data_IF_215063568731
#
_entry.id   IF_215063568731
#
_cell.length_a   1.000
_cell.length_b   1.000
_cell.length_c   1.000
_cell.angle_alpha   90.00
_cell.angle_beta   90.00
_cell.angle_gamma   90.00
#
_symmetry.space_group_name_H-M   'P 1'
#
loop_
_entity.id
_entity.type
_entity.pdbx_description
1 polymer ?
#
# COMPACT_ATOMS: atom_id res chain seq x y z
N UNK A 1 -12.16 10.68 13.72
CA UNK A 1 -12.98 11.09 12.28
C UNK A 1 -14.56 10.59 12.37
N UNK A 2 -14.89 9.11 12.48
CA UNK A 2 -16.04 8.79 11.88
C UNK A 2 -17.25 9.62 12.80
N UNK A 3 -17.50 9.17 13.87
CA UNK A 3 -18.07 9.40 14.73
C UNK A 3 -18.17 11.56 14.71
N UNK A 4 -17.65 11.76 14.39
CA UNK A 4 -17.39 12.98 14.42
C UNK A 4 -18.52 13.63 12.98
N UNK A 5 -17.67 13.46 11.98
CA UNK A 5 -18.39 13.40 11.00
C UNK A 5 -20.15 12.93 10.47
N UNK A 6 -20.20 11.68 11.70
CA UNK A 6 -21.52 11.04 11.29
C UNK A 6 -22.41 12.22 12.48
N UNK A 7 -22.04 12.75 13.63
CA UNK A 7 -22.38 13.35 14.00
C UNK A 7 -23.17 14.82 13.27
N UNK A 8 -21.82 15.64 12.77
CA UNK A 8 -22.36 16.71 11.53
C UNK A 8 -23.05 16.56 10.51
N UNK A 9 -23.22 15.31 10.42
CA UNK A 9 -24.38 14.95 9.22
C UNK A 9 -25.39 14.44 9.87
N UNK A 10 -25.72 14.39 11.20
CA UNK A 10 -26.97 14.14 11.36
C UNK A 10 -27.69 15.37 12.01
N UNK A 11 -26.38 16.44 12.36
CA UNK A 11 -27.04 17.99 12.20
C UNK A 11 -27.49 18.32 11.11
N UNK A 12 -26.75 17.96 10.01
CA UNK A 12 -27.18 18.45 8.68
C UNK A 12 -28.24 18.16 7.70
N UNK A 13 -28.36 17.00 8.42
CA UNK A 13 -29.67 16.06 7.84
C UNK A 13 -30.95 15.77 8.53
N UNK A 14 -31.42 16.63 9.29
CA UNK A 14 -32.01 15.94 10.81
C UNK A 14 -33.72 15.04 10.43
N UNK A 15 -33.98 15.10 9.11
CA UNK A 15 -35.20 14.93 8.69
C UNK A 15 -34.67 13.14 8.09
N UNK A 16 -33.60 12.98 8.18
CA UNK A 16 -33.28 11.66 8.13
C UNK A 16 -32.51 10.75 8.58
N UNK A 17 -32.10 11.14 10.00
CA UNK A 17 -31.52 10.85 10.89
C UNK A 17 -31.15 9.64 11.60
N UNK A 18 -33.20 9.76 11.88
CA UNK A 18 -33.59 8.22 12.05
C UNK A 18 -33.64 7.07 11.82
N UNK A 19 -33.61 7.26 10.02
CA UNK A 19 -32.67 6.19 8.87
C UNK A 19 -31.46 5.95 9.17
N UNK A 20 -30.64 7.13 9.52
CA UNK A 20 -29.20 7.05 8.94
C UNK A 20 -28.29 5.96 10.73
N UNK A 21 -29.25 6.63 11.74
CA UNK A 21 -29.37 5.85 12.97
C UNK A 21 -29.51 4.63 12.80
N UNK A 22 -30.44 4.04 12.50
CA UNK A 22 -31.20 2.90 12.94
C UNK A 22 -30.77 1.91 11.91
N UNK A 23 -30.72 2.28 9.98
CA UNK A 23 -29.89 1.19 9.41
C UNK A 23 -28.67 1.54 9.24
N UNK A 24 -28.27 2.25 8.94
CA UNK A 24 -26.58 3.01 8.59
C UNK A 24 -25.72 2.79 9.50
N UNK A 25 -25.97 3.02 10.52
CA UNK A 25 -25.00 3.51 11.85
C UNK A 25 -24.53 1.71 12.61
N UNK A 26 -25.57 0.95 12.61
CA UNK A 26 -25.25 0.17 12.51
C UNK A 26 -24.30 -1.55 11.87
N UNK A 27 -24.19 -1.05 10.74
CA UNK A 27 -23.83 -1.92 9.65
C UNK A 27 -22.46 -0.86 9.33
N UNK A 28 -22.48 0.49 9.84
CA UNK A 28 -20.53 0.83 9.76
C UNK A 28 -19.56 0.51 9.44
N UNK A 29 -19.12 -0.71 9.88
CA UNK A 29 -18.22 -1.34 9.75
C UNK A 29 -17.56 -2.03 8.63
N UNK A 30 -18.96 -2.18 7.98
CA UNK A 30 -18.97 -2.83 6.59
C UNK A 30 -19.02 -1.88 5.04
N UNK A 31 -19.18 -0.91 5.61
CA UNK A 31 -19.19 0.01 4.74
C UNK A 31 -18.29 1.64 5.01
N UNK A 32 -18.21 2.13 6.15
CA UNK A 32 -17.20 3.15 6.07
C UNK A 32 -15.85 2.80 6.01
N UNK A 33 -15.22 3.63 5.30
CA UNK A 33 -13.53 3.44 4.84
C UNK A 33 -13.20 3.97 6.22
N UNK A 34 -13.17 4.67 7.73
CA UNK A 34 -12.57 4.53 8.79
C UNK A 34 -12.39 3.63 9.43
N UNK A 35 -13.29 2.52 8.91
CA UNK A 35 -12.87 1.40 9.75
C UNK A 35 -12.47 0.52 9.21
N UNK A 36 -11.75 0.41 7.86
CA UNK A 36 -11.77 -0.44 6.99
C UNK A 36 -10.46 -0.31 6.57
N UNK A 37 -9.44 1.09 6.53
CA UNK A 37 -8.44 0.85 6.31
C UNK A 37 -7.09 0.27 7.19
N UNK A 38 -7.69 -0.76 7.95
CA UNK A 38 -6.84 -1.55 8.79
C UNK A 38 -6.75 -2.86 8.47
N UNK A 39 -8.04 -3.18 7.48
CA UNK A 39 -8.15 -4.03 6.99
C UNK A 39 -7.38 -4.68 5.68
N UNK A 40 -7.01 -5.47 5.14
CA UNK A 40 -6.73 -5.68 3.88
C UNK A 40 -8.00 -6.02 2.82
N UNK A 41 -7.56 -4.94 1.81
CA UNK A 41 -8.47 -5.03 0.65
C UNK A 41 -8.44 -4.87 -0.78
N UNK A 42 -6.74 -4.97 -0.95
CA UNK A 42 -6.51 -4.65 -2.54
C UNK A 42 -6.79 -3.41 -3.27
N UNK A 43 -7.34 -2.43 -2.35
CA UNK A 43 -7.95 -1.10 -2.73
C UNK A 43 -9.60 -1.25 -3.36
N UNK A 44 -9.98 -2.46 -3.44
CA UNK A 44 -11.18 -3.20 -3.53
C UNK A 44 -12.11 -2.31 -2.38
N UNK A 45 -12.56 -1.04 -3.56
CA UNK A 45 -14.12 -0.38 -2.70
C UNK A 45 -15.11 -1.01 -3.33
N UNK A 46 -16.00 -0.99 -3.16
CA UNK A 46 -17.71 -1.72 -3.57
C UNK A 46 -18.49 -0.37 -4.55
N UNK A 47 -17.57 -0.11 -4.90
CA UNK A 47 -18.20 0.65 -6.56
C UNK A 47 -17.55 0.60 -7.31
N UNK A 48 -16.35 1.25 -7.56
CA UNK A 48 -15.68 1.35 -9.26
C UNK A 48 -14.94 0.37 -10.14
N UNK A 49 -14.31 -0.68 -9.55
CA UNK A 49 -13.72 -1.31 -10.39
C UNK A 49 -14.61 -2.47 -10.58
N UNK A 50 -15.93 -2.85 -9.71
CA UNK A 50 -16.29 -3.65 -10.01
C UNK A 50 -17.74 -3.17 -10.99
N UNK A 51 -17.86 -1.86 -10.76
CA UNK A 51 -19.06 -1.47 -11.64
C UNK A 51 -18.76 -0.86 -13.10
N UNK A 52 -17.48 -0.94 -13.51
CA UNK A 52 -16.57 -1.34 -14.79
C UNK A 52 -17.13 -2.52 -15.65
N UNK A 53 -16.48 -3.37 -14.54
CA UNK A 53 -17.30 -4.96 -15.18
C UNK A 53 -18.37 -5.01 -15.07
N UNK A 54 -19.14 -5.31 -13.76
CA UNK A 54 -20.57 -5.51 -13.67
C UNK A 54 -21.34 -4.16 -15.11
N UNK A 55 -20.84 -2.92 -15.01
CA UNK A 55 -21.51 -2.19 -16.25
C UNK A 55 -21.13 -2.90 -17.41
N UNK A 56 -20.36 -3.66 -17.92
CA UNK A 56 -20.04 -4.41 -19.29
C UNK A 56 -20.98 -5.72 -18.99
N UNK A 57 -21.00 -6.37 -17.80
CA UNK A 57 -21.89 -7.74 -17.84
C UNK A 57 -23.31 -7.68 -17.79
N UNK A 58 -23.88 -6.11 -17.02
CA UNK A 58 -25.21 -5.45 -17.27
C UNK A 58 -25.32 -5.58 -19.02
N UNK A 59 -24.50 -4.44 -19.77
CA UNK A 59 -24.70 -4.39 -21.11
C UNK A 59 -24.73 -5.47 -21.92
N UNK A 60 -24.31 -6.68 -21.50
CA UNK A 60 -24.49 -8.14 -22.26
C UNK A 60 -25.63 -8.69 -21.87
N UNK A 61 -26.34 -8.34 -20.12
CA UNK A 61 -27.44 -9.14 -19.87
C UNK A 61 -28.33 -8.38 -20.17
N UNK A 62 -28.71 -6.69 -20.04
CA UNK A 62 -29.88 -6.28 -20.44
C UNK A 62 -30.06 -6.12 -21.42
N UNK A 63 -29.27 -6.09 -22.97
CA UNK A 63 -30.03 -6.32 -23.70
C UNK A 63 -30.79 -7.97 -24.31
N UNK A 64 -32.53 -7.64 -24.61
CA UNK A 64 -33.15 -8.53 -24.22
C UNK A 64 -33.07 -10.03 -25.04
N UNK A 65 -32.01 -10.01 -25.97
CA UNK A 65 -31.83 -11.00 -26.90
C UNK A 65 -30.33 -11.78 -26.72
N UNK A 66 -29.93 -11.67 -25.67
CA UNK A 66 -28.72 -12.24 -25.28
C UNK A 66 -28.86 -13.51 -24.85
N UNK A 67 -28.31 -14.74 -25.25
CA UNK A 67 -28.28 -15.96 -25.00
C UNK A 67 -27.87 -16.27 -23.81
N UNK A 68 -27.50 -17.24 -22.76
CA UNK A 68 -26.51 -18.10 -22.20
C UNK A 68 -24.83 -18.03 -22.90
N UNK A 69 -25.53 -18.55 -23.99
CA UNK A 69 -24.12 -19.12 -25.44
C UNK A 69 -23.70 -17.51 -25.70
N UNK A 70 -24.59 -16.65 -25.83
CA UNK A 70 -23.52 -14.92 -26.23
C UNK A 70 -22.42 -14.53 -24.65
N UNK A 71 -23.38 -14.88 -23.50
CA UNK A 71 -22.91 -14.81 -22.63
C UNK A 71 -21.61 -15.26 -21.93
N UNK A 72 -21.40 -16.53 -22.35
CA UNK A 72 -20.39 -17.90 -22.10
C UNK A 72 -19.12 -16.85 -23.36
N UNK A 73 -19.75 -16.71 -24.55
CA UNK A 73 -18.38 -16.54 -25.29
C UNK A 73 -17.67 -15.05 -24.95
N UNK A 74 -18.77 -14.04 -24.55
CA UNK A 74 -18.08 -12.65 -24.02
C UNK A 74 -17.15 -12.76 -22.64
N UNK A 75 -17.47 -14.31 -21.54
CA UNK A 75 -16.54 -14.20 -20.94
C UNK A 75 -15.29 -15.08 -21.66
N UNK A 76 -15.06 -15.78 -22.27
CA UNK A 76 -14.48 -16.42 -22.76
C UNK A 76 -13.49 -15.62 -23.68
N UNK A 77 -13.85 -14.42 -24.41
CA UNK A 77 -13.33 -13.42 -24.85
C UNK A 77 -12.28 -12.47 -24.30
N UNK A 78 -13.18 -12.25 -22.71
CA UNK A 78 -12.56 -11.88 -22.17
C UNK A 78 -11.16 -12.61 -21.42
N UNK A 79 -11.35 -13.28 -20.99
CA UNK A 79 -10.18 -14.62 -19.98
C UNK A 79 -9.51 -14.74 -21.84
N UNK A 80 -9.57 -14.97 -22.65
CA UNK A 80 -8.61 -14.80 -23.84
C UNK A 80 -7.73 -13.58 -24.14
N UNK A 81 -8.58 -12.07 -23.96
CA UNK A 81 -7.81 -10.82 -23.64
C UNK A 81 -7.01 -10.88 -22.40
N UNK A 82 -7.10 -10.96 -21.37
CA UNK A 82 -6.23 -11.61 -20.23
C UNK A 82 -5.09 -12.06 -20.18
N UNK A 83 -5.49 -13.41 -21.19
CA UNK A 83 -4.74 -14.32 -21.24
C UNK A 83 -3.48 -13.47 -22.54
N UNK A 84 -3.48 -13.38 -23.20
CA UNK A 84 -3.08 -11.99 -24.44
C UNK A 84 -2.41 -10.71 -23.63
N UNK A 85 -2.76 -10.30 -22.91
CA UNK A 85 -2.00 -9.12 -22.39
C UNK A 85 -0.77 -9.67 -21.27
N UNK A 86 -1.90 -10.84 -20.67
CA UNK A 86 -0.26 -11.88 -19.73
C UNK A 86 0.81 -11.86 -20.92
N UNK A 87 0.32 -12.85 -22.05
CA UNK A 87 1.61 -12.76 -23.07
C UNK A 87 2.13 -12.12 -23.37
N UNK A 88 1.28 -11.10 -23.87
CA UNK A 88 2.41 -9.40 -24.79
C UNK A 88 3.13 -8.45 -23.11
N UNK A 89 3.15 -9.15 -21.93
CA UNK A 89 3.34 -8.45 -20.68
C UNK A 89 4.66 -9.56 -20.37
N UNK A 90 4.93 -10.56 -20.96
CA UNK A 90 5.53 -11.75 -20.03
C UNK A 90 6.70 -11.35 -22.11
N UNK A 91 6.00 -11.40 -23.35
CA UNK A 91 7.02 -11.01 -24.27
C UNK A 91 7.77 -9.73 -24.24
N UNK A 92 6.82 -8.72 -23.58
CA UNK A 92 7.71 -7.36 -23.70
C UNK A 92 8.84 -7.23 -22.07
N UNK A 93 8.88 -8.59 -21.12
CA UNK A 93 9.78 -8.66 -20.41
C UNK A 93 10.89 -9.06 -20.87
N UNK A 94 10.38 -9.81 -21.56
CA UNK A 94 11.98 -11.04 -22.21
C UNK A 94 12.27 -10.36 -23.54
N UNK A 95 11.86 -8.92 -23.96
CA UNK A 95 12.52 -8.49 -24.95
C UNK A 95 13.97 -7.69 -24.55
N UNK A 96 15.13 -8.06 -24.97
CA UNK A 96 16.44 -7.37 -25.15
C UNK A 96 16.01 -5.76 -25.23
N UNK A 97 15.56 -4.86 -24.92
CA UNK A 97 15.20 -3.66 -24.44
C UNK A 97 17.06 -3.31 -23.68
N UNK A 98 17.86 -2.52 -24.35
CA UNK A 98 18.51 -1.65 -24.00
C UNK A 98 17.63 -1.34 -22.43
N UNK A 99 17.54 -2.21 -21.36
CA UNK A 99 16.80 -1.12 -20.04
C UNK A 99 17.88 0.07 -19.59
N UNK A 100 18.05 1.10 -20.25
CA UNK A 100 18.55 2.12 -19.84
C UNK A 100 18.29 2.41 -18.55
N UNK A 101 19.59 1.63 -17.22
CA UNK A 101 19.08 1.62 -15.71
C UNK A 101 18.99 2.68 -15.59
N UNK A 102 17.38 3.01 -14.93
CA UNK A 102 16.90 3.48 -14.14
C UNK A 102 17.42 3.95 -12.69
N UNK A 103 17.18 5.43 -12.33
CA UNK A 103 17.61 5.50 -11.43
C UNK A 103 17.12 5.02 -9.78
N UNK A 104 16.24 4.40 -10.54
CA UNK A 104 15.22 3.59 -9.61
C UNK A 104 16.22 2.17 -9.52
N UNK A 105 16.08 1.58 -10.61
CA UNK A 105 16.38 0.27 -10.86
C UNK A 105 18.30 0.26 -10.63
N UNK A 106 19.02 1.75 -10.63
CA UNK A 106 20.11 1.29 -9.61
C UNK A 106 19.98 1.97 -8.24
N UNK A 107 19.42 2.24 -7.70
CA UNK A 107 19.05 2.22 -6.35
C UNK A 107 18.65 1.28 -5.60
N UNK A 108 17.65 0.36 -6.45
CA UNK A 108 16.94 -0.95 -5.62
C UNK A 108 17.33 -2.53 -6.32
N UNK A 109 18.21 -2.38 -6.80
CA UNK A 109 18.71 -3.14 -7.67
C UNK A 109 18.56 -4.68 -7.01
N UNK A 110 19.14 -5.02 -5.91
CA UNK A 110 18.90 -6.36 -4.96
C UNK A 110 17.74 -6.26 -4.57
N UNK A 111 16.66 -5.31 -4.51
CA UNK A 111 15.23 -5.35 -3.94
C UNK A 111 14.49 -5.74 -5.12
N UNK A 112 14.82 -5.59 -6.79
CA UNK A 112 14.64 -5.77 -7.55
C UNK A 112 14.61 -7.15 -7.84
N UNK A 113 15.35 -7.61 -7.68
CA UNK A 113 16.27 -9.41 -7.86
C UNK A 113 15.66 -10.16 -7.38
N UNK A 114 15.42 -9.78 -5.93
CA UNK A 114 14.60 -10.28 -4.64
C UNK A 114 13.22 -10.33 -5.37
N UNK A 115 12.34 -9.36 -5.87
CA UNK A 115 10.86 -9.49 -6.01
C UNK A 115 10.92 -11.01 -7.43
N UNK A 116 12.27 -10.85 -8.22
CA UNK A 116 11.55 -11.68 -9.05
C UNK A 116 11.45 -12.93 -8.96
N UNK A 117 12.34 -13.42 -7.50
CA UNK A 117 11.87 -14.42 -6.84
C UNK A 117 10.72 -15.24 -6.13
N UNK A 118 10.04 -14.26 -5.84
CA UNK A 118 9.21 -14.66 -4.95
C UNK A 118 7.71 -14.15 -5.30
N UNK A 119 7.90 -13.14 -6.53
CA UNK A 119 6.68 -12.51 -6.74
C UNK A 119 6.05 -12.47 -8.31
N UNK A 120 4.76 -12.50 -8.67
CA UNK A 120 4.62 -12.59 -10.22
C UNK A 120 4.86 -11.22 -10.99
N UNK A 121 5.15 -11.22 -12.46
CA UNK A 121 5.57 -9.93 -13.31
C UNK A 121 4.46 -8.80 -12.97
N UNK A 122 3.45 -9.00 -13.02
CA UNK A 122 2.49 -7.96 -12.28
C UNK A 122 2.60 -7.20 -10.97
N UNK A 123 3.15 -7.81 -10.21
CA UNK A 123 3.21 -7.27 -8.67
C UNK A 123 4.68 -6.89 -8.84
N UNK A 124 5.83 -7.77 -9.55
CA UNK A 124 6.86 -6.83 -10.01
C UNK A 124 7.00 -5.59 -10.01
N UNK A 125 6.16 -5.23 -11.17
CA UNK A 125 5.55 -4.02 -11.70
C UNK A 125 4.68 -3.43 -10.56
N UNK A 126 4.15 -3.23 -10.36
CA UNK A 126 3.44 -2.36 -8.99
C UNK A 126 4.73 -2.22 -8.06
N UNK A 127 5.54 -2.74 -7.58
CA UNK A 127 7.07 -2.43 -6.94
C UNK A 127 8.03 -1.52 -7.73
N UNK A 128 7.62 -1.71 -8.41
CA UNK A 128 8.86 -0.99 -9.60
C UNK A 128 8.31 0.49 -9.36
N UNK A 129 6.86 0.21 -9.65
CA UNK A 129 5.91 1.61 -10.16
C UNK A 129 6.27 2.28 -8.86
N UNK A 130 6.15 1.78 -7.59
CA UNK A 130 6.53 2.59 -6.26
C UNK A 130 8.12 3.24 -6.09
N UNK A 131 8.80 2.30 -6.48
CA UNK A 131 10.27 2.82 -6.46
C UNK A 131 10.79 3.38 -7.27
N UNK A 132 10.13 3.91 -8.45
CA UNK A 132 10.04 5.10 -9.24
C UNK A 132 9.57 6.36 -8.84
N UNK A 133 8.39 6.43 -8.16
CA UNK A 133 7.68 7.68 -7.30
C UNK A 133 8.18 8.10 -6.67
N UNK A 134 8.75 6.66 -5.33
CA UNK A 134 9.82 7.73 -4.67
C UNK A 134 10.48 8.58 -4.86
N UNK A 135 11.08 9.06 -5.84
CA UNK A 135 12.15 9.84 -6.35
C UNK A 135 11.27 10.94 -6.65
N UNK A 136 9.86 11.16 -6.39
CA UNK A 136 8.75 12.60 -6.43
C UNK A 136 8.99 12.93 -4.77
N UNK A 137 9.53 12.29 -3.99
CA UNK A 137 9.27 12.71 -2.93
C UNK A 137 10.36 12.91 -1.70
N UNK A 138 10.40 14.17 -0.90
CA UNK A 138 11.59 14.16 -0.07
C UNK A 138 11.32 13.57 1.07
N UNK A 139 12.05 13.59 2.21
CA UNK A 139 11.51 12.21 3.73
C UNK A 139 12.67 12.99 4.43
N UNK A 140 12.32 13.76 5.41
CA UNK A 140 12.73 14.03 6.35
C UNK A 140 12.51 13.58 8.11
N UNK A 141 13.38 13.54 8.68
CA UNK A 141 13.24 13.08 10.44
C UNK A 141 12.32 14.30 11.23
N UNK A 142 11.54 13.96 11.79
CA UNK A 142 10.39 14.96 12.85
C UNK A 142 10.45 14.22 14.06
N UNK A 143 10.68 15.49 14.88
CA UNK A 143 10.71 15.23 16.59
C UNK A 143 8.97 14.99 16.68
N UNK A 144 8.16 14.66 17.84
CA UNK A 144 7.05 14.18 18.20
C UNK A 144 6.15 15.06 18.65
N UNK A 145 6.79 16.44 18.95
CA UNK A 145 5.93 17.66 19.05
C UNK A 145 5.44 18.12 17.13
N UNK A 146 5.57 17.53 16.31
CA UNK A 146 5.23 18.25 15.23
C UNK A 146 3.91 17.65 15.25
N UNK A 147 3.50 16.28 15.80
CA UNK A 147 2.22 15.63 15.53
C UNK A 147 1.54 15.87 16.81
N UNK A 148 2.00 16.60 17.67
CA UNK A 148 1.23 17.30 18.59
C UNK A 148 0.65 18.38 18.42
N UNK A 149 1.52 19.13 17.67
CA UNK A 149 0.65 20.36 17.00
C UNK A 149 0.31 20.55 16.15
N UNK A 150 -0.15 18.96 15.27
CA UNK A 150 -1.08 18.97 14.37
C UNK A 150 -2.41 19.22 14.64
N UNK A 151 -3.10 20.22 13.71
CA UNK A 151 -4.36 20.12 14.53
C UNK A 151 -5.23 19.31 14.32
N UNK A 152 -6.35 18.69 14.94
CA UNK A 152 -7.09 17.34 15.15
C UNK A 152 -7.96 17.20 14.14
N UNK A 153 -8.30 18.03 13.12
CA UNK A 153 -9.20 18.87 12.61
C UNK A 153 -8.56 18.29 11.07
N UNK A 154 -7.80 18.65 10.53
CA UNK A 154 -7.15 18.46 9.06
C UNK A 154 -7.06 17.10 8.53
N UNK A 155 -8.29 16.77 8.24
CA UNK A 155 -9.37 15.96 7.57
C UNK A 155 -9.40 15.71 6.15
N UNK A 156 -8.83 16.95 5.77
CA UNK A 156 -8.73 16.75 4.16
C UNK A 156 -8.35 15.82 3.27
N UNK A 157 -7.46 14.92 3.52
CA UNK A 157 -7.68 14.16 3.30
C UNK A 157 -8.61 12.97 3.12
N UNK A 158 -9.58 13.12 3.78
CA UNK A 158 -10.71 12.06 3.42
C UNK A 158 -11.65 12.82 2.99
N UNK A 159 -11.85 13.12 1.98
CA UNK A 159 -12.58 14.31 1.17
C UNK A 159 -11.58 13.27 -0.42
N UNK A 160 -10.38 13.25 -0.34
CA UNK A 160 -10.47 12.49 -1.56
C UNK A 160 -10.56 11.02 -1.51
N UNK A 161 -10.51 10.59 -3.23
CA UNK A 161 -10.78 9.24 -3.78
C UNK A 161 -9.43 8.19 -2.66
N UNK A 162 -9.78 7.12 -2.51
CA UNK A 162 -8.46 6.32 -1.42
C UNK A 162 -7.70 5.60 -2.27
N UNK A 163 -8.17 5.55 -3.31
CA UNK A 163 -7.16 5.09 -4.78
C UNK A 163 -5.84 6.23 -4.90
N UNK A 164 -6.24 7.44 -4.44
CA UNK A 164 -5.06 8.55 -4.54
C UNK A 164 -4.24 8.12 -3.71
N UNK A 165 -2.78 7.20 -3.49
CA UNK A 165 -1.77 7.11 -2.30
C UNK A 165 -1.55 8.79 -2.24
N UNK A 166 -1.03 9.62 -3.09
CA UNK A 166 -1.03 11.07 -2.49
C UNK A 166 -1.80 11.56 -1.21
N UNK A 167 -2.54 11.13 -1.14
CA UNK A 167 -3.51 11.24 0.09
C UNK A 167 -3.39 9.86 1.49
N UNK A 168 -3.20 10.36 2.74
CA UNK A 168 -3.35 9.85 3.69
C UNK A 168 -4.57 9.63 4.27
N UNK A 169 -4.49 8.08 4.59
CA UNK A 169 -5.47 7.37 4.92
C UNK A 169 -6.03 7.23 6.21
N UNK A 170 -4.80 7.95 7.19
CA UNK A 170 -5.38 7.77 8.71
C UNK A 170 -4.42 9.13 8.94
N UNK A 171 -4.65 9.35 10.31
CA UNK A 171 -4.00 10.58 10.88
C UNK A 171 -2.74 10.40 11.31
N UNK A 172 -1.98 11.07 11.45
CA UNK A 172 -0.52 11.15 12.64
C UNK A 172 -0.91 10.84 13.71
N UNK A 173 -2.09 11.12 14.47
CA UNK A 173 -1.80 10.72 15.35
C UNK A 173 -2.49 9.49 15.97
N UNK A 174 -4.01 8.99 15.06
CA UNK A 174 -4.45 7.64 15.35
C UNK A 174 -3.19 6.37 14.49
N UNK A 175 -1.89 6.50 13.78
CA UNK A 175 -1.15 6.13 13.14
C UNK A 175 0.09 5.85 14.85
N UNK A 176 0.19 6.74 15.23
CA UNK A 176 1.39 6.75 16.45
C UNK A 176 0.51 6.06 17.60
N UNK A 177 -1.08 6.27 17.74
CA UNK A 177 -1.85 5.30 18.80
C UNK A 177 -1.52 3.93 18.74
N UNK A 178 -1.03 3.34 17.17
CA UNK A 178 -1.30 1.71 16.91
C UNK A 178 0.42 1.41 17.35
N UNK A 179 1.13 2.63 17.77
CA UNK A 179 2.73 2.19 18.29
C UNK A 179 3.09 2.02 19.36
N UNK A 180 3.48 1.63 19.64
CA UNK A 180 3.86 1.37 21.42
C UNK A 180 5.39 2.30 21.59
N UNK A 181 5.43 3.18 22.37
CA UNK A 181 6.25 4.48 22.11
C UNK A 181 7.89 4.36 22.51
N UNK A 182 7.86 3.20 23.33
CA UNK A 182 9.53 2.55 23.77
C UNK A 182 9.89 1.55 22.11
N UNK A 183 8.92 1.60 21.30
CA UNK A 183 9.69 0.71 19.85
C UNK A 183 9.53 1.34 19.34
N UNK A 184 9.33 2.90 18.82
CA UNK A 184 9.24 3.99 18.12
C UNK A 184 11.38 4.37 17.28
N UNK A 185 11.85 3.94 16.67
CA UNK A 185 13.10 4.12 16.12
C UNK A 185 13.25 5.44 15.76
N UNK A 186 12.10 5.86 15.28
CA UNK A 186 12.69 7.28 14.08
C UNK A 186 10.69 7.31 13.72
N UNK A 187 10.60 8.86 13.67
CA UNK A 187 9.60 9.76 12.91
C UNK A 187 9.95 9.99 11.16
N UNK A 188 9.11 9.61 10.38
CA UNK A 188 10.02 10.39 9.10
C UNK A 188 9.02 11.19 8.73
N UNK A 189 8.34 12.54 8.27
CA UNK A 189 7.95 13.22 7.72
C UNK A 189 7.96 13.25 6.30
N UNK A 190 6.91 12.39 5.38
CA UNK A 190 7.59 12.75 3.92
C UNK A 190 6.51 14.04 3.13
N UNK A 191 6.61 14.25 2.22
CA UNK A 191 6.45 15.44 1.34
C UNK A 191 6.35 15.64 -0.01
N UNK A 192 5.93 15.32 -0.59
CA UNK A 192 5.95 15.70 -2.38
C UNK A 192 6.72 16.60 -2.57
N UNK A 193 7.67 16.49 -3.62
CA UNK A 193 8.50 17.50 -4.09
C UNK A 193 7.85 19.03 -4.73
N UNK A 194 6.49 18.59 -5.17
CA UNK A 194 5.55 19.92 -5.40
C UNK A 194 4.88 20.29 -5.05
N UNK A 195 4.47 19.92 -3.36
CA UNK A 195 3.38 20.88 -2.57
C UNK A 195 4.35 20.82 -1.44
N UNK A 196 3.70 22.07 -0.94
CA UNK A 196 4.04 22.39 0.53
C UNK A 196 3.33 21.35 1.85
N UNK A 197 4.17 21.27 2.71
CA UNK A 197 3.40 20.38 4.30
C UNK A 197 4.13 19.05 4.13
N UNK A 198 4.14 18.32 5.15
CA UNK A 198 4.10 17.13 5.40
C UNK A 198 2.49 16.63 4.88
N UNK A 199 3.20 15.45 3.82
CA UNK A 199 1.63 14.75 3.62
C UNK A 199 1.46 13.73 4.11
N UNK A 200 2.68 13.04 4.54
CA UNK A 200 2.97 11.19 5.14
C UNK A 200 4.01 11.04 5.97
N UNK A 201 3.06 10.29 7.15
CA UNK A 201 4.28 9.98 8.10
C UNK A 201 4.19 8.66 7.60
N UNK A 202 5.89 8.55 8.40
CA UNK A 202 6.18 6.70 8.05
C UNK A 202 6.99 6.88 9.58
N UNK A 203 6.71 5.73 10.62
CA UNK A 203 6.95 5.28 11.63
C UNK A 203 8.35 4.02 11.18
N UNK A 204 9.26 4.20 11.61
CA UNK A 204 10.13 3.33 11.95
C UNK A 204 10.53 2.72 13.36
N UNK A 205 10.00 1.46 13.29
CA UNK A 205 10.00 0.99 14.44
C UNK A 205 11.73 -0.52 14.82
N UNK A 206 12.19 -0.37 15.97
CA UNK A 206 13.34 -0.85 16.57
C UNK A 206 13.56 -2.08 15.94
N UNK A 207 12.94 -2.87 15.69
CA UNK A 207 12.70 -4.07 14.98
C UNK A 207 12.83 -4.43 13.63
N UNK A 208 12.59 -2.96 12.70
CA UNK A 208 13.24 -2.87 11.79
C UNK A 208 11.29 -2.49 10.24
N UNK A 209 10.43 -3.25 11.21
CA UNK A 209 9.08 -2.80 10.74
C UNK A 209 8.89 -1.65 10.30
N UNK A 210 8.20 -0.94 9.51
CA UNK A 210 7.60 0.33 9.44
C UNK A 210 6.46 0.28 9.42
N UNK A 211 5.79 1.68 9.53
CA UNK A 211 4.15 2.11 9.63
C UNK A 211 3.95 3.34 8.64
N UNK A 212 2.97 3.56 8.31
CA UNK A 212 2.85 4.73 6.88
C UNK A 212 1.36 5.05 7.18
N UNK A 213 1.15 6.02 7.10
CA UNK A 213 -0.21 6.90 7.53
C UNK A 213 -0.73 6.49 5.38
N UNK A 214 -0.21 5.94 4.56
CA UNK A 214 -0.87 5.92 3.26
C UNK A 214 -1.66 4.19 3.39
N UNK A 215 -0.76 3.76 4.32
CA UNK A 215 -2.01 2.66 4.46
C UNK A 215 -1.40 0.95 3.74
N UNK A 216 -0.41 1.54 2.91
CA UNK A 216 -0.63 0.73 1.73
C UNK A 216 -0.04 -1.00 2.18
N UNK A 217 0.52 -1.04 2.96
CA UNK A 217 1.36 -2.46 3.67
C UNK A 217 0.34 -3.37 4.20
N UNK A 218 -1.02 -2.46 4.64
CA UNK A 218 -2.07 -2.99 5.44
C UNK A 218 -3.04 -3.36 4.11
N UNK A 219 -3.71 -2.38 3.48
CA UNK A 219 -4.85 -2.39 2.49
C UNK A 219 -4.29 -3.27 1.10
N UNK A 220 -3.41 -2.57 0.84
CA UNK A 220 -2.67 -3.67 -0.21
C UNK A 220 -1.69 -4.84 -0.41
N UNK A 221 -1.25 -4.90 0.77
CA UNK A 221 -0.48 -5.87 1.06
C UNK A 221 1.24 -5.38 0.44
N UNK A 222 1.62 -4.22 -0.11
CA UNK A 222 2.83 -4.04 -0.69
C UNK A 222 3.46 -3.18 -0.39
N UNK A 223 4.75 -2.47 -0.52
CA UNK A 223 5.51 -1.56 0.30
C UNK A 223 5.28 -0.55 -1.09
N UNK A 224 5.24 0.77 0.18
CA UNK A 224 4.58 2.18 -0.40
C UNK A 224 6.06 3.02 -0.79
N UNK A 225 5.32 3.94 -1.59
CA UNK A 225 7.17 5.00 -2.14
C UNK A 225 7.55 5.80 -1.32
N UNK A 226 6.31 5.85 -0.12
CA UNK A 226 7.09 6.44 0.74
C UNK A 226 7.67 6.13 1.94
N UNK A 227 7.76 4.95 1.99
CA UNK A 227 8.80 3.83 2.62
C UNK A 227 9.96 4.06 2.07
N UNK A 228 9.76 3.79 0.50
CA UNK A 228 11.09 3.61 -0.29
C UNK A 228 12.11 4.93 -0.62
N UNK A 229 10.70 5.69 -0.39
CA UNK A 229 12.17 7.28 -0.23
C UNK A 229 12.38 7.51 1.08
N UNK A 230 12.22 7.15 2.28
CA UNK A 230 13.23 7.18 3.37
C UNK A 230 14.32 6.11 3.16
N UNK A 231 13.85 4.94 2.63
CA UNK A 231 14.94 4.02 1.97
C UNK A 231 16.11 4.66 1.37
N UNK A 232 15.79 5.90 0.04
CA UNK A 232 16.89 6.52 -0.35
C UNK A 232 17.71 7.43 0.63
N UNK A 233 16.81 7.67 1.97
CA UNK A 233 17.66 8.92 3.00
C UNK A 233 18.41 8.35 4.07
N UNK A 234 18.47 6.54 4.58
CA UNK A 234 18.98 6.08 5.56
C UNK A 234 19.32 5.18 5.28
N UNK A 235 20.34 4.41 5.71
CA UNK A 235 20.69 2.58 5.91
C UNK A 235 19.61 1.97 6.99
N UNK A 236 19.05 2.78 7.62
CA UNK A 236 18.65 2.17 8.49
C UNK A 236 16.74 1.56 7.91
N UNK A 237 16.57 2.26 7.18
CA UNK A 237 15.14 1.82 6.26
C UNK A 237 15.94 0.62 5.36
N UNK A 238 15.21 -0.79 5.77
CA UNK A 238 15.71 -1.46 4.95
C UNK A 238 14.60 -2.81 4.16
N UNK A 239 14.57 -3.30 2.99
CA UNK A 239 13.29 -3.56 2.74
C UNK A 239 13.47 -5.37 2.69
N UNK A 240 12.61 -6.02 3.40
CA UNK A 240 12.47 -7.65 3.26
C UNK A 240 11.44 -8.33 3.12
N UNK A 241 11.41 -9.19 2.45
CA UNK A 241 10.26 -9.92 1.47
C UNK A 241 9.36 -10.07 2.10
N UNK A 242 9.28 -10.79 2.97
CA UNK A 242 8.62 -10.65 4.18
C UNK A 242 7.80 -9.24 4.08
N UNK A 243 7.41 -8.11 3.72
CA UNK A 243 6.88 -7.11 3.66
C UNK A 243 5.46 -7.11 2.97
N UNK A 244 6.14 -8.12 2.31
CA UNK A 244 4.84 -8.13 1.00
C UNK A 244 3.69 -9.30 1.72
N UNK A 245 2.45 -9.03 1.31
CA UNK A 245 1.50 -10.23 1.98
C UNK A 245 1.56 -11.12 0.81
N UNK A 246 1.61 -12.51 1.99
CA UNK A 246 2.10 -13.80 1.33
C UNK A 246 1.01 -14.05 0.36
N UNK A 247 -0.50 -13.35 0.00
CA UNK A 247 -0.94 -13.92 -1.35
C UNK A 247 -0.69 -13.50 -2.37
N UNK A 248 0.42 -12.58 -2.64
CA UNK A 248 0.82 -11.60 -3.84
C UNK A 248 2.32 -13.15 -4.34
N UNK A 249 2.91 -13.99 -3.36
CA UNK A 249 3.57 -14.53 -3.52
C UNK A 249 3.31 -16.23 -4.26
N UNK A 250 4.02 -16.44 -5.34
CA UNK A 250 4.36 -17.91 -6.16
C UNK A 250 4.44 -18.70 -5.56
N UNK A 251 3.60 -19.63 -5.27
CA UNK A 251 3.39 -20.65 -3.99
C UNK A 251 4.54 -21.49 -3.62
N UNK A 252 5.32 -21.72 -4.96
CA UNK A 252 6.63 -22.35 -4.94
C UNK A 252 7.88 -22.07 -3.74
N UNK A 253 7.58 -21.20 -3.12
CA UNK A 253 8.88 -20.48 -2.29
C UNK A 253 8.98 -20.50 -0.87
N UNK A 254 7.57 -20.58 0.05
CA UNK A 254 7.27 -20.55 1.03
C UNK A 254 7.83 -20.04 2.52
N UNK A 255 8.87 -20.99 2.06
CA UNK A 255 9.59 -22.19 3.12
C UNK A 255 10.73 -21.23 3.63
N UNK A 256 11.38 -20.14 3.15
CA UNK A 256 12.72 -19.83 3.01
C UNK A 256 12.37 -18.18 3.17
N UNK A 257 11.32 -17.67 3.57
CA UNK A 257 10.91 -16.56 3.23
C UNK A 257 11.77 -15.35 5.01
N UNK A 258 11.78 -16.71 5.97
CA UNK A 258 12.45 -15.84 7.27
C UNK A 258 13.98 -15.84 7.20
N UNK A 259 14.81 -16.63 6.49
CA UNK A 259 16.18 -16.91 6.06
C UNK A 259 16.83 -15.64 5.17
N UNK A 260 15.30 -14.91 4.64
CA UNK A 260 15.96 -13.77 3.27
C UNK A 260 16.55 -12.56 3.81
N UNK A 261 17.63 -12.13 3.20
CA UNK A 261 18.32 -10.66 3.92
C UNK A 261 17.72 -9.29 3.87
N UNK A 262 17.88 -8.49 4.36
CA UNK A 262 17.75 -7.59 4.23
C UNK A 262 18.10 -6.37 3.20
N UNK A 263 17.35 -5.31 2.61
CA UNK A 263 18.71 -4.82 1.81
C UNK A 263 17.99 -3.38 1.68
N UNK A 264 18.95 -2.69 1.64
CA UNK A 264 19.42 -1.38 2.02
C UNK A 264 19.00 -0.83 0.56
N UNK A 265 18.96 0.88 0.12
CA UNK A 265 19.13 1.07 -0.92
C UNK A 265 20.36 1.34 -1.29
N UNK A 266 21.29 0.69 -2.87
CA UNK A 266 22.68 0.39 -3.24
C UNK A 266 23.65 1.31 -2.92
N UNK A 267 22.94 2.27 -2.67
CA UNK A 267 24.07 3.54 -2.35
C UNK A 267 24.47 3.67 -0.72
N UNK A 268 24.15 2.34 0.06
CA UNK A 268 24.43 2.22 1.48
C UNK A 268 25.61 0.74 1.35
N UNK A 269 25.53 0.22 0.23
CA UNK A 269 25.90 -0.99 0.37
C UNK A 269 27.56 -1.15 0.32
N UNK A 270 28.64 0.06 0.41
CA UNK A 270 29.51 0.16 0.24
C UNK A 270 30.37 -0.28 1.65
N UNK A 271 30.91 -1.58 1.24
CA UNK A 271 32.45 -2.35 1.90
C UNK A 271 32.24 -2.04 3.95
N UNK A 272 31.35 -1.55 4.41
CA UNK A 272 31.40 -1.28 5.67
C UNK A 272 30.58 -1.35 6.20
N UNK A 273 30.73 -2.65 6.90
CA UNK A 273 29.43 -3.01 8.32
C UNK A 273 28.75 -2.11 8.57
N UNK A 274 27.60 -1.94 7.98
CA UNK A 274 26.40 -1.51 8.82
C UNK A 274 25.75 -2.33 9.43
N UNK A 275 25.60 -2.45 10.42
CA UNK A 275 24.90 -3.13 11.38
C UNK A 275 23.06 -3.30 10.88
N UNK A 276 23.38 -4.57 10.05
CA UNK A 276 21.71 -5.38 10.02
C UNK A 276 21.49 -5.07 11.12
N UNK A 277 20.25 -4.81 11.57
CA UNK A 277 19.31 -5.18 12.14
C UNK A 277 19.82 -6.32 13.39
N UNK A 278 20.03 -6.07 14.25
CA UNK A 278 21.00 -6.74 15.54
C UNK A 278 19.51 -8.32 15.19
N UNK A 279 20.75 -9.28 14.94
CA UNK A 279 20.01 -10.43 15.15
C UNK A 279 18.68 -11.25 15.99
N UNK A 280 18.79 -10.35 17.46
CA UNK A 280 17.69 -10.72 18.21
C UNK A 280 16.06 -9.84 17.45
N UNK A 281 16.56 -8.53 17.23
CA UNK A 281 15.64 -7.84 16.18
C UNK A 281 14.91 -8.46 15.00
N UNK A 282 15.68 -9.06 14.36
CA UNK A 282 15.24 -9.68 12.90
C UNK A 282 14.60 -11.16 13.32
N UNK A 283 14.41 -11.92 14.46
CA UNK A 283 13.40 -12.30 14.75
C UNK A 283 12.18 -11.90 15.26
N UNK A 284 12.42 -10.60 16.04
CA UNK A 284 11.05 -10.06 16.56
C UNK A 284 10.10 -9.30 15.40
N UNK A 285 11.12 -9.57 14.24
CA UNK A 285 10.46 -8.65 13.23
C UNK A 285 9.54 -9.96 12.49
N UNK A 286 9.89 -10.97 12.34
CA UNK A 286 9.45 -12.17 11.55
C UNK A 286 8.20 -12.86 12.49
N UNK A 287 7.97 -12.89 13.46
CA UNK A 287 7.22 -12.88 14.68
C UNK A 287 5.48 -12.05 14.77
N UNK A 288 6.31 -10.66 14.49
CA UNK A 288 5.16 -9.68 13.39
C UNK A 288 4.67 -9.94 12.51
N UNK A 289 5.46 -10.06 11.67
CA UNK A 289 5.03 -10.37 9.85
C UNK A 289 3.59 -11.76 10.17
N UNK A 290 3.98 -12.64 10.87
CA UNK A 290 2.77 -13.51 10.76
C UNK A 290 1.59 -13.20 11.15
N UNK A 291 1.69 -12.10 12.21
CA UNK A 291 0.12 -11.71 12.82
C UNK A 291 -0.39 -10.11 11.36
N UNK A 292 0.50 -9.94 11.07
CA UNK A 292 0.03 -8.83 9.79
C UNK A 292 -0.07 -9.20 8.27
N UNK A 293 0.25 -10.36 8.43
CA UNK A 293 -0.19 -11.29 6.89
C UNK A 293 -1.53 -12.01 7.09
#
# INVERSE_FOLDING_TARGET
IFEQKWSDLLVKYPNTASYLERSLYPSKKSWACAFNNNIFTIDIQTTSRCESVNATFKRLLFNSNSTLIDIFHAVQERLEEEEDNNDYINWKSSLPCNQSSTIASNAFTNIIDELKLFVTPQIQKVHYSEMEMAFNYDARVLDQSYIKNETSQDWSFADGFIENQEIRQITFHQLLSTCNQSSIKNLWGVNHLTSSGIHHLVILLKNGIYKCSCMSLVTRGIVCRHYFSIMLRTSQAQFHIGFINSRWFITTHLNDIKNRPFYSASKFNTNLETPLLESNNSLEFLDVIDDVS
#
